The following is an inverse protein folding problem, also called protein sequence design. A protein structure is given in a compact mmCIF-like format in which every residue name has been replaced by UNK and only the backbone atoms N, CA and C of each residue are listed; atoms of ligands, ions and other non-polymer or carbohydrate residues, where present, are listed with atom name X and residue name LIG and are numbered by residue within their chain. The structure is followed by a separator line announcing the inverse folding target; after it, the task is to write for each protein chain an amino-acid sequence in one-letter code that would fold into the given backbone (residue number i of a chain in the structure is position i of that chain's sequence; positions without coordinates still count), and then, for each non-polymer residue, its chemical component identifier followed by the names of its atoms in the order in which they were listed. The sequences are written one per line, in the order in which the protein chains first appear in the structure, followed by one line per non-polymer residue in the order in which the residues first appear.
data_IF_797599967141
#
_entry.id   IF_797599967141
#
_cell.length_a   1.000
_cell.length_b   1.000
_cell.length_c   1.000
_cell.angle_alpha   90.00
_cell.angle_beta   90.00
_cell.angle_gamma   90.00
#
_symmetry.space_group_name_H-M   'P 1'
#
loop_
_entity.id
_entity.type
_entity.pdbx_description
1 polymer ?
#
# COMPACT_ATOMS: atom_id res chain seq x y z
N UNK A 1 8.08 -4.70 8.83
CA UNK A 1 8.56 -3.65 7.70
C UNK A 1 7.10 -3.23 7.08
N UNK A 2 6.43 -2.13 7.30
CA UNK A 2 5.36 -1.62 6.59
C UNK A 2 5.50 -1.13 5.62
N UNK A 3 6.48 -0.49 5.18
CA UNK A 3 7.00 -0.11 3.81
C UNK A 3 8.34 -0.20 3.47
N UNK A 4 8.76 -0.53 2.20
CA UNK A 4 10.23 -1.04 1.82
C UNK A 4 10.49 0.09 0.84
N UNK A 5 11.60 0.22 0.53
CA UNK A 5 11.90 1.15 -0.82
C UNK A 5 13.21 0.64 -1.11
N UNK A 6 13.45 -0.02 -2.31
CA UNK A 6 14.45 -0.96 -3.04
C UNK A 6 14.89 -0.21 -4.27
N UNK A 7 16.66 -0.16 -3.66
CA UNK A 7 17.22 0.50 -5.17
C UNK A 7 18.42 -0.30 -5.60
N UNK A 8 18.62 0.35 -6.72
CA UNK A 8 20.14 -0.58 -7.20
C UNK A 8 20.33 -0.04 -8.68
N UNK A 9 21.35 -0.47 -9.61
CA UNK A 9 21.60 -0.12 -10.59
C UNK A 9 21.02 -1.02 -11.93
N UNK A 10 20.90 -0.92 -13.03
CA UNK A 10 20.46 -2.30 -14.13
C UNK A 10 21.22 -3.36 -13.94
N UNK A 11 20.91 -4.52 -13.99
CA UNK A 11 21.85 -5.97 -13.55
C UNK A 11 22.50 -6.18 -12.24
N UNK A 12 21.81 -5.14 -11.16
CA UNK A 12 22.34 -5.50 -9.57
C UNK A 12 21.39 -6.47 -9.04
N UNK A 13 20.20 -7.10 -9.72
CA UNK A 13 19.39 -8.26 -8.82
C UNK A 13 18.13 -7.90 -8.39
N UNK A 14 18.03 -6.24 -8.50
CA UNK A 14 16.62 -5.45 -8.13
C UNK A 14 15.60 -6.53 -8.82
N UNK A 15 15.35 -6.23 -9.60
CA UNK A 15 13.80 -7.01 -10.23
C UNK A 15 13.98 -9.10 -9.96
N UNK A 16 14.52 -9.23 -9.86
CA UNK A 16 14.88 -10.36 -9.33
C UNK A 16 14.29 -10.87 -7.81
N UNK A 17 14.71 -9.75 -6.81
CA UNK A 17 14.48 -9.85 -5.50
C UNK A 17 12.61 -9.02 -5.25
N UNK A 18 12.39 -8.14 -6.52
CA UNK A 18 11.25 -8.24 -5.97
C UNK A 18 10.25 -9.07 -6.34
N UNK A 19 10.67 -9.99 -8.13
CA UNK A 19 9.65 -11.49 -8.27
C UNK A 19 9.95 -11.89 -7.04
N UNK A 20 10.91 -12.36 -6.31
CA UNK A 20 11.49 -12.96 -5.16
C UNK A 20 10.35 -12.89 -3.97
N UNK A 21 9.85 -11.27 -3.59
CA UNK A 21 9.20 -11.32 -2.59
C UNK A 21 7.55 -11.18 -3.23
N UNK A 22 7.70 -11.05 -4.57
CA UNK A 22 5.89 -11.28 -5.07
C UNK A 22 5.45 -12.66 -4.75
N UNK A 23 6.96 -13.60 -5.54
CA UNK A 23 5.81 -15.18 -5.45
C UNK A 23 6.36 -15.68 -3.76
N UNK A 24 7.10 -15.21 -3.01
CA UNK A 24 6.71 -15.16 -1.47
C UNK A 24 5.37 -14.78 -0.92
N UNK A 25 4.93 -13.95 -1.42
CA UNK A 25 3.51 -13.46 -1.18
C UNK A 25 2.45 -14.38 -1.56
N UNK A 26 2.53 -14.47 -3.20
CA UNK A 26 1.46 -15.21 -3.63
C UNK A 26 1.80 -16.96 -3.16
N UNK A 27 2.63 -17.19 -3.08
CA UNK A 27 2.83 -18.52 -2.29
C UNK A 27 2.24 -19.31 -0.80
N UNK A 28 2.01 -17.81 -0.40
CA UNK A 28 1.19 -17.80 0.91
C UNK A 28 0.14 -17.84 1.35
N UNK A 29 -0.33 -16.92 0.68
CA UNK A 29 -1.77 -16.33 1.07
C UNK A 29 -2.46 -16.47 -0.56
N UNK A 30 -3.58 -16.44 -0.14
CA UNK A 30 -4.58 -16.32 -1.08
C UNK A 30 -5.30 -15.03 -1.50
N UNK A 31 -5.89 -15.08 -2.64
CA UNK A 31 -6.40 -13.50 -3.15
C UNK A 31 -7.43 -12.97 -2.14
N UNK A 32 -7.79 -13.64 -1.31
CA UNK A 32 -8.92 -13.72 -0.15
C UNK A 32 -8.18 -12.58 1.19
N UNK A 33 -6.99 -13.17 1.65
CA UNK A 33 -5.73 -12.55 2.58
C UNK A 33 -5.19 -11.85 1.90
N UNK A 34 -4.56 -11.75 0.42
CA UNK A 34 -3.72 -10.33 0.08
C UNK A 34 -3.85 -10.47 -1.52
N UNK A 35 -4.18 -8.57 -1.23
CA UNK A 35 -4.37 -8.38 -3.12
C UNK A 35 -3.31 -7.41 -2.84
N UNK A 36 -3.02 -7.24 -4.47
CA UNK A 36 -1.87 -6.52 -5.15
C UNK A 36 -2.52 -5.82 -6.13
N UNK A 37 -1.95 -3.96 -6.31
CA UNK A 37 -1.96 -3.23 -7.52
C UNK A 37 -0.49 -3.28 -7.77
N UNK A 38 0.21 -3.64 -8.83
CA UNK A 38 1.37 -3.63 -9.61
C UNK A 38 1.58 -2.53 -10.38
N UNK A 39 2.49 -1.25 -10.29
CA UNK A 39 3.19 -0.21 -11.31
C UNK A 39 3.61 -0.78 -11.87
N UNK A 40 3.90 -1.20 -13.17
CA UNK A 40 4.95 -1.21 -14.31
C UNK A 40 5.09 -0.20 -15.41
N UNK A 41 5.79 1.15 -15.44
CA UNK A 41 5.50 1.97 -16.40
C UNK A 41 6.11 1.48 -17.92
N UNK A 42 6.91 0.67 -17.82
CA UNK A 42 7.73 0.03 -18.99
C UNK A 42 7.25 -1.32 -19.12
N UNK A 43 6.12 -1.68 -18.86
CA UNK A 43 5.88 -3.12 -19.52
C UNK A 43 6.97 -4.39 -19.24
N UNK A 44 8.24 -4.15 -18.68
CA UNK A 44 8.59 -5.00 -18.51
C UNK A 44 9.28 -6.03 -17.24
N UNK A 45 8.89 -5.80 -16.17
CA UNK A 45 9.07 -6.72 -14.95
C UNK A 45 7.65 -7.37 -14.72
N UNK A 46 6.52 -6.11 -13.79
CA UNK A 46 5.70 -6.89 -13.65
C UNK A 46 4.77 -7.59 -14.57
N UNK A 47 4.68 -7.12 -15.66
CA UNK A 47 3.58 -7.44 -17.02
C UNK A 47 3.15 -8.83 -17.22
N UNK A 48 4.15 -9.89 -16.35
CA UNK A 48 4.29 -10.91 -16.35
C UNK A 48 2.99 -11.66 -15.17
N UNK A 49 2.93 -10.89 -14.75
CA UNK A 49 1.28 -11.23 -13.36
C UNK A 49 0.25 -10.59 -14.02
N UNK A 50 0.11 -10.10 -15.03
CA UNK A 50 -1.19 -9.72 -15.41
C UNK A 50 -2.20 -11.07 -15.49
N UNK A 51 -3.85 -11.08 -14.67
CA UNK A 51 -4.50 -11.83 -14.82
C UNK A 51 -4.67 -12.85 -13.89
N UNK A 52 -3.14 -12.99 -13.09
CA UNK A 52 -3.29 -13.57 -11.39
C UNK A 52 -4.63 -13.21 -11.12
N UNK A 53 -5.27 -13.92 -9.68
CA UNK A 53 -6.46 -13.50 -9.18
C UNK A 53 -6.05 -12.75 -7.89
N UNK A 54 -5.05 -12.59 -7.79
CA UNK A 54 -4.71 -11.18 -6.30
C UNK A 54 -4.90 -9.91 -6.95
N UNK A 55 -4.55 -9.60 -8.19
CA UNK A 55 -4.61 -8.57 -8.79
C UNK A 55 -6.04 -7.47 -8.54
N UNK A 56 -6.29 -5.76 -7.97
CA UNK A 56 -7.25 -5.48 -7.87
C UNK A 56 -7.54 -4.75 -9.14
N UNK A 57 -6.38 -4.57 -9.55
CA UNK A 57 -6.47 -4.23 -11.49
C UNK A 57 -5.35 -4.57 -12.02
N UNK A 58 -5.68 -4.47 -13.21
CA UNK A 58 -4.43 -5.06 -14.32
C UNK A 58 -3.18 -4.13 -14.15
N UNK A 59 -2.08 -5.00 -14.22
CA UNK A 59 -0.75 -4.12 -13.95
C UNK A 59 -1.01 -2.86 -14.75
N UNK A 60 -0.55 -1.79 -13.98
CA UNK A 60 -0.76 -0.28 -14.47
C UNK A 60 0.30 0.37 -14.87
N UNK A 61 0.57 0.76 -16.06
CA UNK A 61 1.58 1.08 -16.92
C UNK A 61 1.16 2.53 -17.28
N UNK A 62 0.67 3.23 -17.25
CA UNK A 62 0.26 4.93 -17.36
C UNK A 62 0.06 5.25 -15.88
N UNK A 63 1.28 6.52 -15.97
CA UNK A 63 1.74 7.38 -14.39
C UNK A 63 0.64 7.98 -13.98
N UNK A 64 -0.58 8.53 -15.03
CA UNK A 64 -1.83 8.80 -14.25
C UNK A 64 -3.05 7.86 -13.87
N UNK A 65 -2.63 6.53 -14.19
CA UNK A 65 -3.29 5.71 -14.06
C UNK A 65 -2.66 5.08 -12.53
N UNK A 66 -1.51 4.91 -12.29
CA UNK A 66 -1.02 4.92 -11.21
C UNK A 66 -0.91 6.06 -9.55
N UNK A 67 -0.93 7.52 -10.24
CA UNK A 67 -1.67 8.25 -9.20
C UNK A 67 -2.96 7.89 -8.81
N UNK A 68 -3.91 7.44 -9.89
CA UNK A 68 -5.51 7.21 -9.38
C UNK A 68 -5.64 5.88 -8.07
N UNK A 69 -4.70 4.86 -8.51
CA UNK A 69 -4.12 3.77 -7.91
C UNK A 69 -3.76 3.63 -6.42
N UNK A 70 -3.13 5.07 -6.54
CA UNK A 70 -2.35 5.57 -4.74
C UNK A 70 -3.72 6.39 -4.21
N UNK A 71 -4.32 7.17 -4.70
CA UNK A 71 -5.38 7.64 -4.38
C UNK A 71 -6.45 7.06 -4.02
N UNK A 72 -6.63 5.74 -5.04
CA UNK A 72 -7.49 4.76 -4.41
C UNK A 72 -7.30 3.88 -2.85
N UNK A 73 -6.13 3.90 -2.91
CA UNK A 73 -5.04 3.12 -2.25
C UNK A 73 -5.30 3.85 -0.98
N UNK A 74 -5.52 4.85 -0.40
CA UNK A 74 -5.15 6.20 0.92
C UNK A 74 -6.79 6.24 0.73
N UNK A 75 -7.61 6.21 -0.31
CA UNK A 75 -9.38 6.33 0.26
C UNK A 75 -9.71 5.04 1.02
N UNK A 76 -9.46 3.55 0.51
CA UNK A 76 -9.26 2.55 0.84
C UNK A 76 -9.07 2.69 2.50
N UNK A 77 -8.10 2.74 3.09
CA UNK A 77 -6.83 2.80 3.83
C UNK A 77 -8.38 3.89 4.87
N UNK A 78 -8.22 5.20 4.14
CA UNK A 78 -9.38 5.63 5.46
C UNK A 78 -10.79 4.53 5.77
N UNK A 79 -11.17 4.28 4.57
CA UNK A 79 -12.41 3.20 4.55
C UNK A 79 -12.58 2.16 5.93
N UNK A 80 -11.20 1.79 5.79
CA UNK A 80 -10.72 1.04 6.56
C UNK A 80 -10.47 1.19 8.51
N UNK A 81 -10.01 2.55 8.20
CA UNK A 81 -9.97 2.95 9.67
C UNK A 81 -11.41 3.61 10.15
N UNK A 82 -12.33 3.99 9.27
CA UNK A 82 -13.92 3.85 9.56
C UNK A 82 -14.39 2.23 10.22
N UNK A 83 -13.59 1.43 9.22
CA UNK A 83 -14.35 0.32 9.63
C UNK A 83 -14.14 -0.43 10.89
N UNK A 84 -12.84 0.35 11.31
CA UNK A 84 -11.79 -0.34 12.54
C UNK A 84 -12.45 0.38 13.85
N UNK A 85 -12.86 1.43 13.27
CA UNK A 85 -13.50 2.23 14.75
C UNK A 85 -14.92 1.60 14.79
N UNK A 86 -15.57 1.72 14.06
CA UNK A 86 -16.81 0.74 14.13
C UNK A 86 -17.40 -0.20 15.23
N UNK A 87 -15.70 -0.90 15.25
CA UNK A 87 -15.51 -2.19 15.67
C UNK A 87 -14.83 -2.32 17.40
N UNK A 88 -14.25 -0.87 17.02
CA UNK A 88 -13.38 -0.99 18.30
C UNK A 88 -12.23 -0.96 18.06
N UNK A 89 -11.53 -1.67 17.19
CA UNK A 89 -10.68 -2.44 16.83
C UNK A 89 -9.20 -1.40 16.33
N UNK A 90 -8.31 -1.45 16.92
CA UNK A 90 -7.03 -0.95 16.55
C UNK A 90 -6.43 -1.38 14.63
N UNK A 91 -6.68 -2.33 14.77
CA UNK A 91 -5.63 -2.71 12.87
C UNK A 91 -6.55 -3.83 12.73
N UNK A 92 -5.78 -3.94 11.16
CA UNK A 92 -6.79 -4.93 10.44
C UNK A 92 -6.72 -6.38 10.91
N UNK A 93 -5.78 -6.70 11.65
CA UNK A 93 -5.54 -8.38 12.74
C UNK A 93 -6.89 -8.67 13.38
N UNK A 94 -6.86 -7.35 14.62
CA UNK A 94 -7.74 -7.49 15.12
C UNK A 94 -9.59 -7.07 14.81
N UNK A 95 -9.29 -6.57 13.44
CA UNK A 95 -10.65 -6.22 12.77
C UNK A 95 -10.82 -8.03 12.50
N UNK A 96 -10.21 -8.70 11.38
CA UNK A 96 -10.37 -9.78 10.99
C UNK A 96 -10.42 -11.02 11.80
N UNK A 97 -10.00 -10.72 12.62
CA UNK A 97 -10.28 -11.62 13.98
C UNK A 97 -11.93 -11.49 15.20
N UNK A 98 -11.79 -10.28 14.70
CA UNK A 98 -13.56 -9.83 15.70
C UNK A 98 -14.97 -10.41 14.82
N UNK A 99 -14.37 -10.30 13.42
CA UNK A 99 -15.32 -10.55 11.82
C UNK A 99 -15.45 -12.87 11.80
N UNK A 100 -13.84 -13.40 11.85
CA UNK A 100 -13.65 -14.83 12.03
C UNK A 100 -14.69 -15.08 13.22
N UNK A 101 -14.62 -14.13 14.83
CA UNK A 101 -15.20 -14.59 15.94
C UNK A 101 -17.27 -14.73 15.73
N UNK A 102 -17.50 -13.46 14.87
CA UNK A 102 -18.87 -13.10 15.02
C UNK A 102 -19.25 -14.10 13.79
N UNK A 103 -18.95 -14.54 12.70
CA UNK A 103 -19.35 -15.85 11.75
C UNK A 103 -19.23 -16.91 12.43
N UNK A 104 -18.32 -17.38 13.32
CA UNK A 104 -18.12 -18.69 13.46
C UNK A 104 -19.67 -19.04 14.73
N UNK A 105 -19.69 -17.70 15.17
CA UNK A 105 -20.63 -17.85 16.46
C UNK A 105 -22.36 -17.40 15.66
N UNK A 106 -22.19 -16.90 14.36
CA UNK A 106 -23.30 -16.81 13.89
C UNK A 106 -24.19 -15.57 14.16
N UNK A 107 -23.25 -14.31 14.55
CA UNK A 107 -23.56 -13.03 15.28
C UNK A 107 -22.84 -11.85 14.60
N UNK A 108 -24.69 -11.14 14.39
CA UNK A 108 -24.80 -10.17 14.27
C UNK A 108 -24.37 -9.23 14.59
N UNK A 109 -23.07 -8.31 14.23
CA UNK A 109 -22.57 -7.19 14.68
C UNK A 109 -23.25 -5.87 14.27
N UNK A 110 -24.12 -5.21 15.36
CA UNK A 110 -24.64 -3.84 15.09
C UNK A 110 -23.62 -3.04 15.30
N UNK A 111 -23.67 -1.89 14.83
CA UNK A 111 -22.96 -0.37 15.27
C UNK A 111 -23.79 0.72 14.99
N UNK A 112 -23.80 1.55 15.80
CA UNK A 112 -24.45 3.11 16.20
C UNK A 112 -23.52 3.60 15.02
N UNK A 113 -23.97 4.37 14.01
CA UNK A 113 -23.45 5.45 13.21
C UNK A 113 -24.36 6.70 13.06
N UNK A 114 -24.20 7.75 12.70
CA UNK A 114 -24.82 8.79 12.45
C UNK A 114 -25.34 9.01 11.35
N UNK A 115 -26.55 8.88 11.20
CA UNK A 115 -27.52 8.84 10.30
C UNK A 115 -28.12 10.33 9.96
N UNK A 116 -27.45 11.60 10.35
CA UNK A 116 -27.76 12.51 10.47
C UNK A 116 -28.00 13.59 11.19
N UNK A 117 -28.44 14.56 11.10
CA UNK A 117 -29.14 15.81 12.09
C UNK A 117 -30.44 15.81 11.94
N UNK A 118 -31.20 16.21 12.87
CA UNK A 118 -32.84 16.41 13.13
C UNK A 118 -32.28 18.17 12.67
N UNK A 119 -33.44 18.30 11.88
CA UNK A 119 -33.51 19.89 11.41
C UNK A 119 -34.22 20.94 12.10
N UNK A 120 -34.95 20.55 12.75
CA UNK A 120 -35.43 21.20 13.85
C UNK A 120 -34.55 21.58 14.79
N UNK A 121 -34.05 20.53 15.92
CA UNK A 121 -33.52 20.48 16.83
C UNK A 121 -31.96 20.92 16.87
N UNK A 122 -31.71 20.51 16.03
CA UNK A 122 -29.91 20.18 15.46
C UNK A 122 -29.34 19.02 16.18
N UNK A 123 -29.82 18.66 16.62
CA UNK A 123 -29.78 17.12 17.47
C UNK A 123 -28.80 16.05 16.32
N UNK A 124 -27.83 15.55 17.00
CA UNK A 124 -27.32 14.31 16.29
C UNK A 124 -27.98 12.99 15.98
N UNK A 125 -28.43 12.57 14.98
CA UNK A 125 -29.51 11.62 15.02
C UNK A 125 -28.38 10.48 14.57
N UNK A 126 -29.07 9.08 15.28
CA UNK A 126 -28.29 7.75 15.12
C UNK A 126 -28.97 6.92 14.77
N UNK A 127 -28.59 5.66 14.22
CA UNK A 127 -28.93 4.75 13.77
C UNK A 127 -28.24 3.34 13.90
N UNK A 128 -28.83 1.94 14.26
CA UNK A 128 -28.04 0.84 14.28
C UNK A 128 -28.01 0.08 12.86
N UNK A 129 -26.72 0.24 11.88
CA UNK A 129 -26.57 -0.54 10.74
C UNK A 129 -25.60 -1.41 11.48
N UNK A 130 -26.25 -3.22 10.85
CA UNK A 130 -25.31 -4.68 10.83
C UNK A 130 -24.30 -4.46 9.72
N UNK A 131 -23.20 -4.67 10.58
CA UNK A 131 -21.63 -4.61 9.57
C UNK A 131 -21.48 -5.90 8.92
N UNK A 132 -21.24 -5.84 7.32
CA UNK A 132 -20.61 -6.91 6.81
C UNK A 132 -20.00 -7.75 7.51
N UNK A 133 -20.22 -9.12 7.75
CA UNK A 133 -19.25 -9.78 8.22
C UNK A 133 -18.00 -10.12 7.12
N UNK A 134 -16.98 -9.44 6.65
CA UNK A 134 -15.78 -10.04 5.91
C UNK A 134 -14.65 -9.70 5.90
N UNK A 135 -14.04 -10.53 6.01
CA UNK A 135 -12.90 -10.38 6.77
C UNK A 135 -11.70 -9.38 5.28
N UNK A 136 -11.15 -8.14 5.60
CA UNK A 136 -10.12 -7.77 5.09
C UNK A 136 -9.32 -8.07 4.95
N UNK A 137 -8.66 -8.21 3.08
CA UNK A 137 -7.38 -8.83 2.83
C UNK A 137 -6.23 -7.61 3.31
N UNK A 138 -4.79 -8.31 3.09
CA UNK A 138 -3.82 -6.74 2.85
C UNK A 138 -3.73 -6.86 1.64
N UNK A 139 -3.11 -5.91 1.39
CA UNK A 139 -2.77 -4.81 -0.10
C UNK A 139 -1.55 -4.58 0.41
N UNK A 140 -0.82 -5.28 -1.07
CA UNK A 140 0.49 -4.62 -1.41
C UNK A 140 0.66 -3.55 -2.78
N UNK A 141 0.86 -2.74 -2.61
CA UNK A 141 0.92 -1.68 -3.77
C UNK A 141 2.28 -1.72 -3.90
N UNK A 142 3.00 -2.34 -5.44
CA UNK A 142 4.20 -2.93 -5.54
C UNK A 142 4.81 -1.71 -6.71
N UNK A 143 5.91 -0.76 -7.02
CA UNK A 143 5.90 0.20 -7.82
C UNK A 143 7.63 -0.08 -8.40
N UNK A 144 7.30 -0.76 -9.67
CA UNK A 144 8.71 -1.37 -10.10
C UNK A 144 9.53 -0.08 -10.35
N UNK A 145 9.35 1.05 -11.06
CA UNK A 145 10.16 2.16 -10.99
C UNK A 145 9.18 3.14 -10.71
N UNK A 146 9.62 4.12 -9.44
CA UNK A 146 9.21 5.18 -9.23
C UNK A 146 9.70 6.52 -9.72
N UNK A 147 11.07 6.36 -10.27
CA UNK A 147 11.70 7.48 -10.70
C UNK A 147 10.17 7.62 -12.06
N UNK A 148 10.14 7.06 -13.30
CA UNK A 148 9.28 7.72 -14.23
C UNK A 148 7.64 7.73 -13.61
N UNK A 149 6.78 7.42 -12.19
CA UNK A 149 6.36 7.87 -11.86
C UNK A 149 6.45 9.84 -11.73
N UNK A 150 7.79 9.68 -10.90
CA UNK A 150 7.73 11.23 -10.64
C UNK A 150 8.19 12.12 -11.31
N UNK A 151 8.68 11.73 -12.46
CA UNK A 151 8.90 12.94 -13.63
C UNK A 151 7.55 13.26 -14.25
N UNK A 152 6.74 12.41 -14.16
CA UNK A 152 5.13 12.84 -15.04
C UNK A 152 4.55 13.70 -13.85
N UNK A 153 4.24 12.78 -12.57
CA UNK A 153 3.25 14.03 -10.85
C UNK A 153 3.73 13.63 -9.87
N UNK A 154 5.39 13.93 -10.16
CA UNK A 154 6.10 14.07 -8.74
C UNK A 154 5.51 14.28 -6.94
N UNK A 155 5.20 15.71 -7.43
CA UNK A 155 4.37 15.93 -6.01
C UNK A 155 3.29 15.28 -5.71
N UNK A 156 2.07 14.74 -6.59
CA UNK A 156 0.87 14.13 -6.58
C UNK A 156 1.61 12.60 -5.88
N UNK A 157 2.44 11.77 -6.72
CA UNK A 157 2.53 10.70 -6.36
C UNK A 157 3.70 10.78 -4.86
N UNK A 158 3.97 11.81 -4.82
CA UNK A 158 5.03 11.74 -3.49
C UNK A 158 4.21 11.74 -2.48
N UNK A 159 2.81 12.87 -2.24
CA UNK A 159 2.00 13.11 -1.30
C UNK A 159 1.05 11.87 -1.14
N UNK A 160 0.64 10.95 -2.40
CA UNK A 160 -0.08 9.90 -1.95
C UNK A 160 0.95 9.06 -0.98
N UNK A 161 2.05 8.73 -1.42
CA UNK A 161 2.71 7.93 -1.10
C UNK A 161 3.60 8.09 0.33
N UNK A 162 3.53 9.06 0.95
CA UNK A 162 4.01 9.89 2.06
C UNK A 162 2.73 9.58 2.94
N UNK A 163 1.14 9.45 2.66
CA UNK A 163 0.10 9.63 3.52
C UNK A 163 0.09 8.03 3.69
N UNK A 164 -0.21 7.13 2.56
CA UNK A 164 0.10 5.37 2.67
C UNK A 164 1.54 5.43 3.65
N UNK A 165 2.82 6.11 3.54
CA UNK A 165 3.77 5.21 4.47
C UNK A 165 3.69 5.97 5.97
N UNK A 166 2.71 6.80 6.45
CA UNK A 166 2.92 7.61 7.52
C UNK A 166 1.59 6.56 8.50
N UNK A 167 0.37 5.88 7.58
CA UNK A 167 -1.14 6.00 8.46
C UNK A 167 -1.24 4.20 7.94
N UNK A 168 -1.11 3.90 6.76
CA UNK A 168 -1.74 2.57 6.53
C UNK A 168 -1.11 1.27 7.24
N UNK A 169 -0.07 0.73 7.54
CA UNK A 169 0.21 -0.25 8.58
C UNK A 169 -1.04 -0.60 9.08
N UNK A 170 -1.65 0.05 9.90
CA UNK A 170 -2.57 -0.50 11.02
C UNK A 170 -3.52 -0.85 9.58
N UNK A 171 -4.36 -0.03 8.90
CA UNK A 171 -5.00 -0.72 7.71
C UNK A 171 -4.61 -1.98 6.87
N UNK A 172 -2.95 -2.12 7.10
CA UNK A 172 -3.04 -3.49 6.51
C UNK A 172 -2.64 -3.20 4.73
N UNK A 173 -2.43 -1.91 4.56
CA UNK A 173 -1.37 -1.81 3.39
C UNK A 173 -0.04 -1.23 3.41
N UNK A 174 0.35 -1.67 2.87
CA UNK A 174 1.71 -1.71 2.67
C UNK A 174 2.53 -1.73 1.20
N UNK A 175 3.44 -0.36 0.81
CA UNK A 175 4.19 -0.30 -0.19
C UNK A 175 5.24 -0.50 -0.21
N UNK A 176 5.70 -1.50 -1.63
CA UNK A 176 7.01 -1.87 -1.88
C UNK A 176 7.27 -0.56 -2.96
N UNK A 177 8.11 0.23 -2.97
CA UNK A 177 8.91 0.87 -4.62
C UNK A 177 10.01 0.90 -4.46
N UNK A 178 10.41 0.97 -5.75
CA UNK A 178 11.68 0.21 -6.39
C UNK A 178 11.99 1.40 -7.44
N UNK A 179 13.43 1.89 -7.08
CA UNK A 179 13.99 2.75 -8.76
C UNK A 179 15.47 1.91 -8.95
N UNK A 180 15.65 2.38 -10.21
CA UNK A 180 17.03 2.18 -10.99
C UNK A 180 18.21 3.48 -10.70
N UNK A 181 17.34 4.23 -10.46
CA UNK A 181 17.73 5.62 -10.36
C UNK A 181 17.60 6.47 -8.83
N UNK A 182 19.00 5.74 -8.01
CA UNK A 182 19.05 6.35 -6.73
C UNK A 182 19.25 7.43 -6.54
N UNK A 183 18.82 8.48 -7.61
CA UNK A 183 18.88 10.26 -6.71
C UNK A 183 18.26 10.91 -6.04
N UNK A 184 18.83 12.42 -5.70
CA UNK A 184 18.06 12.80 -4.54
C UNK A 184 16.39 13.38 -4.90
N UNK A 185 16.24 13.75 -6.29
CA UNK A 185 14.88 13.77 -7.03
C UNK A 185 14.01 12.93 -7.11
N UNK A 186 14.51 11.67 -6.58
CA UNK A 186 13.26 10.61 -6.78
C UNK A 186 13.38 9.73 -4.74
N UNK A 187 14.43 9.73 -4.62
CA UNK A 187 14.42 9.45 -3.21
C UNK A 187 14.33 10.70 -2.46
N UNK A 188 13.71 11.39 -2.22
CA UNK A 188 13.67 13.09 -1.53
C UNK A 188 13.58 12.69 0.10
N UNK A 189 13.67 13.59 0.67
CA UNK A 189 13.96 13.80 2.00
C UNK A 189 12.95 12.92 2.72
N UNK A 190 11.60 13.66 2.03
CA UNK A 190 10.33 13.07 2.30
C UNK A 190 10.13 11.35 1.98
N UNK A 191 10.82 11.24 1.10
CA UNK A 191 10.31 10.02 0.81
C UNK A 191 11.40 8.89 2.14
N UNK A 192 12.39 9.12 2.50
CA UNK A 192 13.13 8.99 3.22
C UNK A 192 12.36 8.76 4.53
N UNK A 193 12.15 9.91 5.01
CA UNK A 193 11.18 10.18 6.49
C UNK A 193 10.24 9.30 6.48
N UNK A 194 9.68 8.93 5.74
CA UNK A 194 8.88 7.83 5.59
C UNK A 194 8.95 6.39 5.18
N UNK A 195 10.12 5.85 4.70
CA UNK A 195 10.87 4.38 4.62
C UNK A 195 11.51 4.19 4.98
N UNK A 196 11.48 3.93 6.16
CA UNK A 196 13.15 3.45 7.02
C UNK A 196 13.84 2.12 6.65
N UNK A 197 12.75 1.25 5.77
CA UNK A 197 13.18 0.21 5.66
C UNK A 197 13.60 0.22 4.09
N UNK A 198 15.06 -0.05 3.85
CA UNK A 198 15.72 -0.32 2.64
C UNK A 198 16.27 -0.96 2.55
N UNK A 199 16.24 -1.04 1.10
CA UNK A 199 17.17 -2.40 0.84
C UNK A 199 17.91 -2.10 -0.56
N UNK A 200 19.51 -2.00 -0.50
CA UNK A 200 20.19 -1.40 -1.62
C UNK A 200 21.04 -2.47 -2.48
N UNK A 201 20.82 -2.42 -3.59
CA UNK A 201 21.01 -3.66 -4.41
C UNK A 201 22.26 -2.53 -5.09
N UNK A 202 23.64 -3.64 -5.35
CA UNK A 202 24.80 -2.65 -5.84
C UNK A 202 24.17 -0.94 -6.79
N UNK A 203 25.11 -0.28 -6.56
CA UNK A 203 25.35 0.96 -6.90
C UNK A 203 26.29 1.37 -7.73
N UNK A 204 26.48 2.62 -8.16
CA UNK A 204 27.63 3.09 -9.29
C UNK A 204 28.53 4.04 -8.43
N UNK A 205 27.79 4.84 -7.36
CA UNK A 205 29.09 5.84 -6.52
C UNK A 205 28.79 5.63 -4.74
N UNK A 206 29.24 6.09 -4.20
CA UNK A 206 29.39 6.27 -2.50
C UNK A 206 28.04 7.45 -2.69
N UNK A 207 27.86 7.98 -3.87
CA UNK A 207 26.73 9.20 -3.42
C UNK A 207 25.47 8.57 -3.72
N UNK A 208 25.35 7.37 -4.40
CA UNK A 208 23.91 6.58 -4.40
C UNK A 208 23.89 5.93 -3.34
N UNK A 209 24.90 5.49 -3.10
CA UNK A 209 24.70 4.49 -1.32
C UNK A 209 24.29 5.16 -0.40
N UNK A 210 24.64 6.69 -0.62
CA UNK A 210 24.18 7.35 0.49
C UNK A 210 22.74 8.06 0.57
N UNK A 211 21.94 7.72 -0.62
CA UNK A 211 21.04 8.81 -0.93
C UNK A 211 19.93 7.72 -0.92
N UNK A 212 20.49 5.99 -0.74
CA UNK A 212 19.49 5.10 -0.37
C UNK A 212 19.20 4.65 0.94
N UNK A 213 20.63 4.37 1.44
CA UNK A 213 20.91 4.27 3.12
C UNK A 213 21.08 5.11 4.04
N UNK A 214 21.43 6.21 3.58
CA UNK A 214 22.21 6.94 4.46
C UNK A 214 23.72 7.42 4.55
N UNK A 215 24.58 5.81 4.49
CA UNK A 215 25.60 5.70 4.56
C UNK A 215 26.59 5.05 3.26
N UNK A 216 27.55 4.96 3.19
CA UNK A 216 28.22 4.30 1.93
C UNK A 216 28.43 2.56 2.07
N UNK A 217 28.34 1.69 1.30
CA UNK A 217 28.86 0.50 1.17
C UNK A 217 27.73 -0.44 0.66
N UNK A 218 26.80 0.19 -0.38
CA UNK A 218 25.82 -0.48 -1.09
C UNK A 218 26.76 -0.82 -2.56
#
# INVERSE_FOLDING_TARGET
MPHLLVAGTTGSGKSVAINTMILSLVYRMSPQECRLIMVDPKMLELSVYDGIPHLLTPVVTDPKKALSALKWAVREMEERYRKMARLGVRNIDGFNARIKEALHKNETIMCTVQAGFDKETGELLYTEEAIELKPLPYIVVIIDEMADLMMVAGKEIEGAVQRLAQMARAAGIHVIMATQRPSVDVITGTIKANFPTRISFQVTSKIDSRTILGEQGA
#
